data_IF_936631017457
#
_entry.id   IF_936631017457
#
_cell.length_a   1.000
_cell.length_b   1.000
_cell.length_c   1.000
_cell.angle_alpha   90.00
_cell.angle_beta   90.00
_cell.angle_gamma   90.00
#
_symmetry.space_group_name_H-M   'P 1'
#
loop_
_entity.id
_entity.type
_entity.pdbx_description
1 polymer ?
#
# COMPACT_ATOMS: atom_id res chain seq x y z
N UNK A 1 9.00 26.20 0.99
CA UNK A 1 10.10 26.53 1.08
C UNK A 1 10.76 25.47 0.76
N UNK A 2 11.79 25.37 -0.10
CA UNK A 2 12.95 24.25 -0.24
C UNK A 2 14.01 23.78 0.46
N UNK A 3 14.03 22.49 0.70
CA UNK A 3 14.84 22.03 1.58
C UNK A 3 16.46 23.20 1.51
N UNK A 4 16.77 23.29 0.66
CA UNK A 4 17.99 24.11 -0.03
C UNK A 4 17.77 25.46 0.25
N UNK A 5 16.54 26.47 0.89
CA UNK A 5 16.52 27.66 1.72
C UNK A 5 17.40 27.41 3.31
N UNK A 6 17.45 26.15 3.84
CA UNK A 6 17.38 26.10 5.00
C UNK A 6 18.79 25.42 5.05
N UNK A 7 19.68 25.33 3.54
CA UNK A 7 20.94 25.15 3.93
C UNK A 7 20.98 23.32 4.15
N UNK A 8 20.25 22.92 3.83
CA UNK A 8 20.09 21.02 3.82
C UNK A 8 20.20 21.03 2.46
N UNK A 9 21.80 19.48 2.42
CA UNK A 9 22.12 19.35 1.30
C UNK A 9 21.26 18.23 1.17
N UNK A 10 20.85 17.36 -0.37
CA UNK A 10 20.17 16.44 -1.10
C UNK A 10 20.34 15.19 0.00
N UNK A 11 21.87 15.03 0.53
CA UNK A 11 21.74 13.68 1.46
C UNK A 11 20.93 13.93 2.72
N UNK A 12 20.80 14.81 3.39
CA UNK A 12 20.54 15.55 4.55
C UNK A 12 19.27 15.35 4.80
N UNK A 13 18.71 15.32 3.44
CA UNK A 13 16.76 15.16 3.66
C UNK A 13 16.17 13.91 3.01
N UNK A 14 17.00 13.13 1.94
CA UNK A 14 17.11 12.50 1.58
C UNK A 14 16.37 10.96 2.52
N UNK A 15 15.32 10.33 1.90
CA UNK A 15 15.26 9.01 3.04
C UNK A 15 16.31 8.08 2.07
N UNK A 16 16.82 7.41 3.65
CA UNK A 16 17.85 6.57 3.15
C UNK A 16 17.22 5.17 3.20
N UNK A 17 16.56 5.05 4.32
CA UNK A 17 15.84 3.94 4.19
C UNK A 17 14.33 3.39 3.70
N UNK A 18 14.69 2.43 3.22
CA UNK A 18 13.76 1.22 2.46
C UNK A 18 13.31 0.44 3.03
N UNK A 19 11.99 0.09 2.27
CA UNK A 19 11.37 -1.65 2.64
C UNK A 19 12.42 -2.78 2.71
N UNK A 20 13.19 -3.22 3.74
CA UNK A 20 13.96 -4.44 3.59
C UNK A 20 13.28 -5.19 3.76
N UNK A 21 12.45 -5.66 3.81
CA UNK A 21 12.01 -7.09 4.15
C UNK A 21 9.79 -6.87 3.77
N UNK A 22 9.29 -7.54 3.45
CA UNK A 22 7.80 -7.98 2.83
C UNK A 22 7.17 -8.29 4.28
N UNK A 23 6.52 -7.55 4.38
CA UNK A 23 5.54 -6.67 5.96
C UNK A 23 3.98 -7.90 5.81
N UNK A 24 3.75 -8.24 4.23
CA UNK A 24 3.10 -9.05 3.96
C UNK A 24 2.41 -10.17 4.73
N UNK A 25 1.13 -10.20 5.19
CA UNK A 25 0.30 -11.20 5.69
C UNK A 25 0.99 -12.59 5.43
N UNK A 26 0.46 -12.73 4.26
CA UNK A 26 0.97 -14.04 3.29
C UNK A 26 2.46 -14.53 3.46
N UNK A 27 3.49 -13.24 3.25
CA UNK A 27 4.62 -14.13 3.60
C UNK A 27 5.19 -13.70 4.87
N UNK A 28 4.02 -14.17 6.20
CA UNK A 28 4.73 -13.96 7.51
C UNK A 28 3.79 -15.18 7.46
N UNK A 29 3.13 -16.45 7.06
CA UNK A 29 2.56 -17.52 6.71
C UNK A 29 0.75 -17.23 7.34
N UNK A 30 0.18 -16.27 6.87
CA UNK A 30 -1.14 -15.60 7.99
C UNK A 30 -1.92 -15.91 6.29
N UNK A 31 -3.01 -16.95 6.74
CA UNK A 31 -4.66 -16.96 5.65
C UNK A 31 -5.31 -15.72 6.49
N UNK A 32 -5.03 -14.95 5.45
CA UNK A 32 -6.07 -13.57 5.20
C UNK A 32 -6.81 -13.96 5.13
N UNK A 33 -7.69 -14.38 4.66
CA UNK A 33 -9.41 -14.78 4.01
C UNK A 33 -9.87 -15.62 5.61
N UNK A 34 -8.98 -16.15 6.18
CA UNK A 34 -9.57 -17.35 7.53
C UNK A 34 -9.66 -16.07 8.31
N UNK A 35 -8.33 -15.66 8.81
CA UNK A 35 -8.30 -14.50 9.63
C UNK A 35 -9.41 -13.19 9.19
N UNK A 36 -9.60 -12.68 8.55
CA UNK A 36 -10.62 -11.66 8.61
C UNK A 36 -12.36 -12.32 8.86
N UNK A 37 -12.50 -13.37 8.16
CA UNK A 37 -13.56 -14.14 8.08
C UNK A 37 -14.02 -14.17 10.12
N UNK A 38 -13.20 -14.24 10.51
CA UNK A 38 -13.05 -14.46 11.50
C UNK A 38 -13.01 -13.36 13.31
N UNK A 39 -12.37 -12.29 12.27
CA UNK A 39 -12.59 -10.76 12.93
C UNK A 39 -13.88 -10.69 12.55
N UNK A 40 -14.69 -10.27 11.26
CA UNK A 40 -16.10 -10.24 10.97
C UNK A 40 -16.86 -10.66 12.00
N UNK A 41 -16.64 -12.19 12.12
CA UNK A 41 -17.84 -13.11 12.97
C UNK A 41 -17.95 -11.78 14.61
N UNK A 42 -16.68 -11.79 14.86
CA UNK A 42 -16.13 -11.29 15.91
C UNK A 42 -17.25 -9.66 16.07
N UNK A 43 -16.39 -8.85 15.48
CA UNK A 43 -16.99 -7.56 14.90
C UNK A 43 -17.38 -7.19 13.29
N UNK A 44 -18.22 -6.83 13.45
CA UNK A 44 -18.74 -6.37 11.63
C UNK A 44 -17.64 -5.20 11.19
N UNK A 45 -17.71 -4.15 11.92
CA UNK A 45 -16.96 -3.18 11.84
C UNK A 45 -15.20 -3.04 11.12
N UNK A 46 -15.03 -3.54 12.23
CA UNK A 46 -13.96 -3.89 12.10
C UNK A 46 -13.31 -5.13 11.01
N UNK A 47 -13.94 -6.32 10.87
CA UNK A 47 -14.11 -6.83 9.78
C UNK A 47 -14.65 -6.50 8.58
N UNK A 48 -15.00 -5.19 8.64
CA UNK A 48 -15.45 -4.74 7.36
C UNK A 48 -14.19 -3.71 6.70
N UNK A 49 -13.70 -3.03 7.64
CA UNK A 49 -12.50 -2.23 7.82
C UNK A 49 -11.11 -3.34 7.17
N UNK A 50 -11.00 -4.34 7.40
CA UNK A 50 -10.02 -5.19 7.12
C UNK A 50 -10.26 -5.44 5.54
N UNK A 51 -11.24 -5.68 5.46
CA UNK A 51 -11.89 -6.41 3.91
C UNK A 51 -12.10 -4.99 2.80
N UNK A 52 -11.96 -3.96 3.64
CA UNK A 52 -11.73 -2.66 2.98
C UNK A 52 -10.18 -2.37 2.36
N UNK A 53 -9.78 -3.02 3.53
CA UNK A 53 -7.92 -2.62 3.20
C UNK A 53 -7.41 -3.75 2.45
N UNK A 54 -7.81 -4.90 2.56
CA UNK A 54 -7.64 -5.82 1.48
C UNK A 54 -8.28 -6.21 0.08
N UNK A 55 -8.86 -5.18 0.10
CA UNK A 55 -9.47 -5.12 -1.54
C UNK A 55 -8.87 -3.50 -2.24
N UNK A 56 -8.66 -2.54 -1.11
CA UNK A 56 -8.45 -1.69 -2.04
C UNK A 56 -7.20 -0.89 -1.06
N UNK A 57 -6.34 -1.46 -0.46
CA UNK A 57 -5.25 -1.05 -0.38
C UNK A 57 -5.04 0.01 1.11
N UNK A 58 -6.62 0.58 1.25
CA UNK A 58 -6.55 2.09 2.25
C UNK A 58 -5.80 1.94 3.61
N UNK A 59 -5.45 3.12 4.09
CA UNK A 59 -5.00 3.20 5.23
C UNK A 59 -6.26 2.90 6.73
N UNK A 60 -5.58 2.17 7.84
CA UNK A 60 -6.32 1.91 8.57
C UNK A 60 -7.79 2.63 9.42
N UNK A 61 -7.09 4.28 9.49
CA UNK A 61 -7.83 5.70 9.76
C UNK A 61 -8.75 5.84 8.40
N UNK A 62 -7.90 5.48 6.87
CA UNK A 62 -9.18 5.49 5.46
C UNK A 62 -10.41 4.51 5.83
N UNK A 63 -9.87 3.54 6.21
CA UNK A 63 -10.88 2.41 6.13
C UNK A 63 -12.57 2.67 7.38
N UNK A 64 -11.92 3.19 8.52
CA UNK A 64 -12.99 3.41 9.34
C UNK A 64 -13.44 4.49 8.74
N UNK A 65 -13.15 5.42 8.60
CA UNK A 65 -13.72 6.97 7.83
C UNK A 65 -14.35 6.63 6.46
N UNK A 66 -13.92 5.67 5.76
CA UNK A 66 -14.98 5.58 4.86
C UNK A 66 -16.34 5.24 5.20
N UNK A 67 -17.17 5.76 3.95
CA UNK A 67 -18.59 5.87 3.97
C UNK A 67 -19.28 5.25 2.80
N UNK A 68 -19.64 3.91 2.91
CA UNK A 68 -19.75 3.02 2.06
C UNK A 68 -20.88 3.20 0.62
N UNK A 69 -21.74 4.32 0.59
CA UNK A 69 -22.31 5.15 -0.04
C UNK A 69 -22.19 6.17 -0.69
N UNK A 70 -21.53 7.32 0.22
CA UNK A 70 -21.19 8.30 -0.17
C UNK A 70 -20.00 8.44 -0.90
N UNK A 71 -19.24 7.59 -0.82
CA UNK A 71 -17.89 7.35 -1.26
C UNK A 71 -17.39 6.76 -2.22
N UNK A 72 -18.67 6.39 -3.16
CA UNK A 72 -18.54 5.02 -4.01
C UNK A 72 -19.36 6.25 -5.23
N UNK A 73 -18.54 6.99 -6.02
CA UNK A 73 -18.94 7.89 -7.06
C UNK A 73 -18.88 7.54 -8.59
N UNK A 74 -19.71 7.59 -9.39
CA UNK A 74 -19.60 7.31 -10.97
C UNK A 74 -18.02 7.77 -11.39
N UNK A 75 -17.86 7.25 -12.17
CA UNK A 75 -16.33 8.05 -12.91
C UNK A 75 -16.53 9.10 -13.40
N UNK A 76 -17.28 9.80 -13.95
CA UNK A 76 -17.49 11.41 -14.64
C UNK A 76 -17.54 12.02 -13.23
N UNK A 77 -17.64 11.92 -11.92
CA UNK A 77 -17.43 12.67 -10.64
C UNK A 77 -15.93 12.37 -9.98
N UNK A 78 -15.47 12.02 -10.68
CA UNK A 78 -13.32 12.30 -10.06
C UNK A 78 -12.84 12.84 -10.68
N UNK A 79 -13.13 13.24 -11.51
CA UNK A 79 -12.24 14.43 -12.56
C UNK A 79 -11.21 13.58 -13.12
N UNK A 80 -11.39 12.65 -12.96
CA UNK A 80 -9.76 11.98 -14.22
C UNK A 80 -10.33 12.05 -15.90
N UNK A 81 -9.34 12.33 -16.65
CA UNK A 81 -9.78 12.09 -18.18
C UNK A 81 -10.30 10.75 -18.49
N UNK A 82 -10.90 10.48 -19.58
CA UNK A 82 -11.56 9.68 -20.23
C UNK A 82 -10.82 8.36 -20.30
N UNK A 83 -9.58 8.10 -20.98
CA UNK A 83 -8.50 7.49 -21.44
C UNK A 83 -7.96 6.95 -20.05
N UNK A 84 -7.97 7.36 -18.87
CA UNK A 84 -8.18 7.01 -17.16
C UNK A 84 -9.20 6.29 -16.89
N UNK A 85 -10.59 6.02 -17.97
CA UNK A 85 -11.25 5.24 -17.06
C UNK A 85 -11.21 3.96 -16.88
N UNK A 86 -10.72 3.32 -16.05
CA UNK A 86 -10.52 1.79 -15.42
C UNK A 86 -12.31 1.07 -14.71
N UNK A 87 -13.26 1.80 -14.85
CA UNK A 87 -14.58 1.07 -14.24
C UNK A 87 -15.47 2.77 -14.36
N UNK A 88 -16.75 1.66 -14.18
CA UNK A 88 -17.49 3.05 -13.62
C UNK A 88 -17.99 3.58 -12.34
N UNK A 89 -17.57 2.75 -11.25
CA UNK A 89 -17.91 3.13 -10.39
C UNK A 89 -16.25 3.25 -9.53
N UNK A 90 -16.56 4.31 -8.70
CA UNK A 90 -14.95 4.44 -7.65
C UNK A 90 -15.21 4.80 -6.41
N UNK A 91 -14.11 4.03 -5.48
CA UNK A 91 -14.10 4.47 -4.67
C UNK A 91 -13.13 5.83 -4.25
N UNK A 92 -13.94 6.84 -3.72
CA UNK A 92 -13.44 7.92 -3.24
C UNK A 92 -12.76 8.20 -2.06
N UNK A 93 -11.40 8.28 -2.29
CA UNK A 93 -10.64 7.92 -0.04
C UNK A 93 -9.87 9.49 0.05
N UNK A 94 -10.17 10.21 0.88
CA UNK A 94 -9.75 11.08 1.36
C UNK A 94 -8.79 10.78 2.21
N UNK A 95 -7.17 10.86 1.89
CA UNK A 95 -6.13 10.67 2.75
C UNK A 95 -5.49 11.56 3.88
N UNK A 96 -4.33 10.61 3.65
CA UNK A 96 -3.14 11.99 4.28
C UNK A 96 -3.01 13.64 3.82
N UNK A 97 -3.09 14.35 4.61
CA UNK A 97 -2.90 15.96 4.66
C UNK A 97 -4.07 16.40 3.62
N UNK A 98 -5.42 15.43 3.28
CA UNK A 98 -6.72 15.72 2.43
C UNK A 98 -6.86 15.69 1.02
N UNK A 99 -5.69 14.97 0.76
CA UNK A 99 -5.30 14.46 -0.81
C UNK A 99 -6.71 13.30 -0.97
N UNK A 100 -7.45 13.89 -2.21
CA UNK A 100 -8.55 13.16 -2.85
C UNK A 100 -7.67 12.27 -3.70
N UNK A 101 -7.98 10.73 -3.69
CA UNK A 101 -7.45 9.65 -4.46
C UNK A 101 -8.74 8.57 -5.31
N UNK A 102 -8.89 8.35 -6.41
CA UNK A 102 -9.96 7.13 -6.80
C UNK A 102 -9.80 6.61 -6.75
N UNK A 103 -10.24 5.16 -6.56
CA UNK A 103 -9.40 3.47 -7.00
C UNK A 103 -10.86 2.89 -7.31
N UNK A 104 -10.75 2.57 -8.81
CA UNK A 104 -11.65 2.04 -9.33
C UNK A 104 -12.05 0.47 -8.88
N UNK A 105 -13.47 0.10 -9.08
CA UNK A 105 -14.07 -0.84 -8.30
C UNK A 105 -14.03 -1.60 -9.62
N UNK A 106 -13.35 -2.39 -10.62
CA UNK A 106 -12.72 -2.92 -11.97
C UNK A 106 -12.44 -4.40 -11.29
N UNK A 107 -13.14 -5.02 -9.96
CA UNK A 107 -12.84 -6.36 -9.73
C UNK A 107 -14.14 -6.98 -8.68
N UNK A 108 -14.89 -8.15 -8.90
CA UNK A 108 -15.09 -8.40 -7.71
C UNK A 108 -14.89 -8.41 -6.22
N UNK A 109 -13.60 -8.75 -6.23
CA UNK A 109 -12.96 -8.18 -4.96
C UNK A 109 -13.33 -7.17 -3.76
N UNK A 110 -13.07 -5.88 -4.87
CA UNK A 110 -13.71 -4.65 -4.32
C UNK A 110 -14.76 -4.01 -4.07
N UNK A 111 -15.86 -4.83 -5.46
CA UNK A 111 -17.40 -4.98 -5.08
C UNK A 111 -18.01 -5.45 -4.08
N UNK A 112 -17.50 -6.73 -3.65
CA UNK A 112 -17.66 -7.33 -2.55
C UNK A 112 -17.16 -7.01 -1.23
N UNK A 113 -16.41 -5.91 -1.25
CA UNK A 113 -15.52 -5.67 0.13
C UNK A 113 -16.90 -3.97 0.22
N UNK A 114 -17.16 -3.18 -1.17
CA UNK A 114 -17.98 -2.35 -1.06
C UNK A 114 -19.48 -2.59 0.09
N UNK A 115 -19.63 -3.67 -1.25
CA UNK A 115 -21.30 -4.17 -0.53
C UNK A 115 -21.38 -5.02 0.82
N UNK A 116 -20.27 -5.53 1.33
CA UNK A 116 -20.38 -6.09 2.21
C UNK A 116 -20.47 -4.44 3.54
N UNK A 117 -19.40 -3.76 3.21
CA UNK A 117 -19.29 -2.66 3.95
C UNK A 117 -20.43 -1.53 3.94
N UNK A 118 -21.66 -1.70 2.45
CA UNK A 118 -22.55 -1.37 2.69
C UNK A 118 -23.46 -1.80 3.53
N UNK A 119 -23.79 -3.43 4.05
CA UNK A 119 -24.16 -3.89 4.83
C UNK A 119 -24.38 -3.80 6.22
N UNK A 120 -23.09 -3.39 6.59
CA UNK A 120 -22.45 -3.23 8.08
C UNK A 120 -22.97 -1.79 8.53
N UNK A 121 -23.72 -0.86 7.91
CA UNK A 121 -23.56 0.54 7.90
C UNK A 121 -25.26 0.69 8.83
N UNK A 122 -25.77 2.02 9.26
CA UNK A 122 -26.96 1.68 9.66
C UNK A 122 -28.18 2.86 8.99
N UNK A 123 -26.68 3.59 8.03
CA UNK A 123 -27.17 4.78 7.38
C UNK A 123 -26.65 5.07 5.84
N UNK A 124 -26.98 5.57 5.16
CA UNK A 124 -26.77 5.86 3.71
C UNK A 124 -25.06 7.03 4.26
N UNK A 125 -25.24 8.13 4.93
CA UNK A 125 -24.28 8.89 5.17
C UNK A 125 -23.40 8.02 6.88
N UNK A 126 -23.46 7.31 6.91
CA UNK A 126 -22.49 6.34 8.05
C UNK A 126 -21.22 6.18 7.56
N UNK A 127 -20.00 6.23 7.94
CA UNK A 127 -18.80 5.97 8.17
C UNK A 127 -18.78 4.23 8.89
N UNK A 128 -17.62 3.73 7.91
CA UNK A 128 -17.49 2.68 9.07
C UNK A 128 -16.91 2.19 10.35
N UNK A 129 -16.45 3.06 10.93
CA UNK A 129 -16.79 3.27 12.21
C UNK A 129 -17.89 3.15 13.70
N UNK A 130 -18.10 2.86 14.35
CA UNK A 130 -19.31 2.13 15.13
C UNK A 130 -19.73 3.69 15.58
N UNK A 131 -20.84 3.78 15.04
CA UNK A 131 -21.21 5.22 15.08
C UNK A 131 -21.95 5.62 16.72
N UNK A 132 -21.93 4.79 17.84
CA UNK A 132 -21.73 5.16 19.44
C UNK A 132 -19.95 5.58 19.65
N UNK A 133 -19.55 5.66 18.69
CA UNK A 133 -17.79 5.87 18.96
C UNK A 133 -17.17 7.23 18.41
N UNK A 134 -16.97 7.64 18.92
CA UNK A 134 -15.70 8.87 18.10
C UNK A 134 -14.94 8.28 17.29
N UNK A 135 -13.77 9.04 16.70
CA UNK A 135 -12.92 8.53 15.73
C UNK A 135 -11.72 7.63 16.44
N UNK A 136 -11.38 8.56 17.66
CA UNK A 136 -10.12 8.02 18.37
C UNK A 136 -10.46 6.82 19.38
N UNK A 137 -11.87 6.34 19.65
CA UNK A 137 -12.10 5.30 19.98
C UNK A 137 -12.43 3.82 19.59
N UNK A 138 -12.63 4.52 18.13
CA UNK A 138 -12.89 3.30 16.97
C UNK A 138 -11.51 2.93 16.69
N UNK A 139 -10.65 3.84 16.37
CA UNK A 139 -9.43 3.68 15.96
C UNK A 139 -8.69 2.70 16.97
N UNK A 140 -9.18 3.18 18.21
CA UNK A 140 -8.09 1.88 19.58
C UNK A 140 -8.59 0.71 19.80
N UNK A 141 -10.27 0.88 19.56
CA UNK A 141 -10.63 -0.56 19.17
C UNK A 141 -10.57 -1.83 17.95
N UNK A 142 -10.29 -0.79 16.74
CA UNK A 142 -10.01 -1.42 15.67
C UNK A 142 -8.17 -2.03 16.16
N UNK A 143 -7.43 -1.39 17.45
CA UNK A 143 -6.57 -1.64 17.61
C UNK A 143 -6.12 -3.07 18.78
N UNK A 144 -7.34 -2.70 19.40
CA UNK A 144 -7.90 -3.93 20.33
C UNK A 144 -8.29 -5.29 19.73
N UNK A 145 -9.21 -5.48 18.92
CA UNK A 145 -9.51 -6.30 17.71
C UNK A 145 -8.69 -7.26 17.13
N UNK A 146 -7.73 -6.46 16.74
CA UNK A 146 -6.53 -6.81 15.94
C UNK A 146 -5.69 -7.66 16.85
N UNK A 147 -5.41 -7.22 18.33
CA UNK A 147 -4.41 -7.71 19.04
C UNK A 147 -5.20 -8.65 19.78
N UNK A 148 -6.56 -8.78 20.28
CA UNK A 148 -7.16 -10.02 20.78
C UNK A 148 -6.87 -11.39 19.32
N UNK A 149 -6.75 -11.16 17.82
CA UNK A 149 -6.58 -11.98 16.82
C UNK A 149 -4.87 -12.46 16.37
N UNK A 150 -4.20 -11.87 17.01
CA UNK A 150 -3.08 -11.72 17.33
C UNK A 150 -2.55 -11.18 16.32
N UNK A 151 -3.14 -10.50 15.85
CA UNK A 151 -2.65 -9.70 14.63
C UNK A 151 -1.42 -8.45 14.83
N UNK A 152 -0.57 -8.88 15.34
CA UNK A 152 0.33 -8.27 15.97
C UNK A 152 1.86 -8.50 15.26
N UNK A 153 2.98 -7.65 15.77
CA UNK A 153 4.31 -8.21 15.23
C UNK A 153 4.42 -8.68 16.13
N UNK A 154 4.64 -8.81 17.33
CA UNK A 154 4.97 -10.04 18.32
C UNK A 154 4.22 -11.34 18.18
N UNK A 155 3.03 -11.59 17.65
CA UNK A 155 2.39 -12.31 17.67
C UNK A 155 2.41 -13.89 16.42
N UNK A 156 2.13 -12.61 15.54
CA UNK A 156 1.95 -13.27 14.03
C UNK A 156 3.34 -12.26 12.81
N UNK A 157 3.88 -11.08 13.68
CA UNK A 157 4.82 -10.51 12.70
C UNK A 157 3.80 -9.51 11.67
N UNK A 158 2.74 -9.02 11.91
CA UNK A 158 1.94 -8.63 10.39
C UNK A 158 1.28 -7.61 11.56
N UNK A 159 0.69 -6.55 11.13
CA UNK A 159 -0.08 -5.37 11.29
C UNK A 159 -0.44 -5.05 10.45
N UNK A 160 -2.01 -4.55 10.53
CA UNK A 160 -2.82 -4.01 9.33
C UNK A 160 -2.76 -3.05 8.19
N UNK A 161 -0.94 -2.58 8.97
CA UNK A 161 -0.44 -1.63 7.80
C UNK A 161 0.32 -2.77 6.78
N UNK A 162 0.89 -3.95 7.20
CA UNK A 162 1.40 -5.15 6.50
C UNK A 162 0.31 -5.90 5.52
N UNK A 163 -0.82 -5.89 5.99
CA UNK A 163 -2.75 -6.27 4.77
C UNK A 163 -2.65 -5.18 3.14
N UNK A 164 -2.10 -3.57 3.93
CA UNK A 164 -1.90 -2.90 2.84
C UNK A 164 -0.66 -3.34 2.46
N UNK A 165 0.22 -3.24 2.39
CA UNK A 165 1.32 -3.33 2.02
C UNK A 165 1.21 -4.87 0.96
N UNK A 166 0.38 -5.91 1.60
CA UNK A 166 0.09 -7.46 0.21
C UNK A 166 -0.35 -6.74 -0.63
N UNK A 167 -1.69 -5.57 -0.29
CA UNK A 167 -2.14 -5.17 -1.70
C UNK A 167 -1.57 -4.64 -2.97
N UNK A 168 -0.51 -3.76 -1.89
CA UNK A 168 -0.07 -2.83 -2.88
C UNK A 168 1.27 -3.96 -3.72
N UNK A 169 1.74 -4.93 -2.86
CA UNK A 169 3.18 -5.91 -4.07
C UNK A 169 2.03 -6.68 -4.45
N UNK A 170 1.00 -7.35 -4.60
CA UNK A 170 -0.13 -7.83 -5.27
C UNK A 170 -0.17 -7.28 -6.80
N UNK A 171 -1.01 -5.62 -6.63
CA UNK A 171 -0.88 -4.49 -7.23
C UNK A 171 0.19 -4.37 -8.19
N UNK A 172 1.63 -4.54 -7.89
CA UNK A 172 2.58 -4.73 -8.79
C UNK A 172 3.29 -6.04 -9.48
N UNK A 173 2.97 -6.92 -8.64
CA UNK A 173 3.45 -8.20 -9.10
C UNK A 173 2.08 -8.20 -10.74
N UNK A 174 0.50 -8.07 -10.25
CA UNK A 174 0.15 -8.05 -11.58
C UNK A 174 0.38 -7.18 -12.86
N UNK A 175 0.78 -6.15 -12.68
CA UNK A 175 1.28 -5.20 -13.89
C UNK A 175 2.91 -5.74 -14.15
N UNK A 176 4.13 -6.10 -13.19
CA UNK A 176 4.91 -5.99 -13.68
C UNK A 176 4.83 -7.50 -14.07
N UNK A 177 4.58 -8.53 -13.78
CA UNK A 177 4.41 -10.13 -14.48
C UNK A 177 5.58 -10.64 -13.73
N UNK A 178 5.99 -9.93 -12.38
CA UNK A 178 7.24 -10.46 -11.45
C UNK A 178 6.68 -10.17 -10.11
N UNK A 179 7.28 -10.76 -9.52
CA UNK A 179 7.41 -9.78 -7.48
C UNK A 179 8.10 -8.91 -7.45
N UNK A 180 8.02 -8.48 -6.72
CA UNK A 180 8.80 -6.96 -6.72
C UNK A 180 10.19 -6.77 -6.15
N UNK A 181 11.08 -6.55 -6.13
CA UNK A 181 12.26 -6.65 -5.17
C UNK A 181 12.38 -7.14 -3.84
N UNK A 182 11.38 -6.52 -3.33
CA UNK A 182 10.96 -6.75 -1.54
C UNK A 182 11.22 -8.52 -1.57
N UNK A 183 10.84 -8.94 -2.58
CA UNK A 183 9.71 -10.52 -2.51
C UNK A 183 11.23 -11.43 -3.32
N UNK A 184 12.10 -10.49 -3.79
CA UNK A 184 13.18 -11.31 -4.49
C UNK A 184 13.09 -11.65 -6.23
N UNK A 185 12.01 -10.73 -6.27
CA UNK A 185 11.62 -10.83 -8.20
C UNK A 185 12.86 -10.54 -9.10
N UNK A 186 12.50 -10.80 -9.50
CA UNK A 186 13.40 -10.75 -11.48
C UNK A 186 13.38 -9.01 -11.48
N UNK A 187 14.41 -8.41 -12.22
CA UNK A 187 14.79 -7.19 -12.54
C UNK A 187 13.57 -7.15 -13.88
N UNK A 188 12.71 -6.22 -14.22
CA UNK A 188 11.88 -5.99 -15.28
C UNK A 188 12.49 -4.94 -16.34
N UNK A 189 11.95 -4.58 -17.09
CA UNK A 189 12.64 -3.20 -18.26
C UNK A 189 12.08 -1.90 -17.43
N UNK A 190 12.89 -1.00 -17.28
CA UNK A 190 13.08 -0.10 -16.33
C UNK A 190 11.81 0.85 -16.68
N UNK A 191 11.09 1.20 -17.95
CA UNK A 191 9.73 1.87 -18.26
C UNK A 191 8.55 0.85 -17.69
N UNK A 192 8.78 -0.23 -17.47
CA UNK A 192 7.43 -1.09 -17.22
C UNK A 192 7.46 -1.14 -15.52
N UNK A 193 8.75 -1.14 -15.14
CA UNK A 193 9.12 -1.08 -13.43
C UNK A 193 8.77 0.28 -13.36
N UNK A 194 9.19 1.38 -13.81
CA UNK A 194 8.54 3.17 -13.77
C UNK A 194 7.05 2.65 -13.95
N UNK A 195 6.13 2.63 -14.66
CA UNK A 195 4.75 2.43 -14.67
C UNK A 195 3.92 1.52 -13.77
N UNK A 196 4.16 0.08 -13.06
CA UNK A 196 4.23 -0.51 -12.29
C UNK A 196 4.10 0.27 -10.75
N UNK A 197 5.02 0.79 -10.45
CA UNK A 197 5.36 1.61 -9.54
C UNK A 197 4.44 3.09 -9.40
N UNK A 198 4.36 3.60 -10.38
CA UNK A 198 3.64 5.30 -10.44
C UNK A 198 2.04 4.35 -10.08
N UNK A 199 1.69 3.50 -10.81
CA UNK A 199 -0.26 2.96 -10.79
C UNK A 199 0.00 2.51 -9.17
N UNK A 200 1.15 1.70 -8.39
CA UNK A 200 1.13 2.06 -6.86
C UNK A 200 0.93 2.48 -6.26
N UNK A 201 2.09 4.08 -6.46
CA UNK A 201 1.88 4.95 -6.06
C UNK A 201 0.65 6.20 -6.15
N UNK A 202 -0.14 5.64 -7.12
CA UNK A 202 -1.61 6.15 -7.44
C UNK A 202 -2.36 5.29 -6.25
N UNK A 203 -2.63 4.21 -6.16
CA UNK A 203 -3.24 3.32 -5.18
C UNK A 203 -3.40 3.57 -4.14
N UNK A 204 -1.66 3.66 -3.66
CA UNK A 204 -1.14 4.08 -2.51
C UNK A 204 -1.66 5.59 -1.80
N UNK A 205 -1.81 6.46 -2.38
CA UNK A 205 -2.20 7.75 -2.64
C UNK A 205 -0.67 8.72 -1.94
N UNK A 206 0.31 8.38 -2.55
CA UNK A 206 1.16 8.57 -2.56
C UNK A 206 1.11 10.18 -3.04
N UNK A 207 2.01 11.42 -2.80
CA UNK A 207 2.16 13.02 -3.84
C UNK A 207 2.20 12.20 -5.09
N UNK A 208 2.21 12.75 -6.53
CA UNK A 208 2.43 12.81 -8.11
C UNK A 208 3.79 13.00 -7.53
N UNK A 209 4.05 12.21 -8.39
CA UNK A 209 5.37 11.94 -8.58
C UNK A 209 5.84 13.10 -9.61
N UNK A 210 5.99 13.99 -9.38
CA UNK A 210 6.69 15.08 -10.48
C UNK A 210 7.12 14.50 -11.50
N UNK A 211 7.29 14.39 -12.86
CA UNK A 211 8.36 13.89 -14.06
C UNK A 211 9.90 14.25 -13.78
N UNK A 212 10.39 14.69 -12.52
CA UNK A 212 11.34 14.92 -12.33
C UNK A 212 12.35 13.99 -11.23
N UNK A 213 12.93 12.97 -11.90
CA UNK A 213 13.32 11.69 -11.03
C UNK A 213 13.58 11.88 -9.66
N UNK A 214 13.50 12.25 -8.93
CA UNK A 214 13.58 12.90 -7.22
C UNK A 214 13.04 12.35 -6.51
N UNK A 215 11.74 11.35 -6.81
CA UNK A 215 10.83 10.71 -6.00
C UNK A 215 10.60 9.37 -5.63
N UNK A 216 11.43 8.30 -6.16
CA UNK A 216 11.64 6.87 -6.26
C UNK A 216 11.65 6.45 -5.07
N UNK A 217 11.44 6.93 -3.93
CA UNK A 217 11.50 6.20 -2.76
C UNK A 217 11.05 5.39 -2.29
N UNK A 218 10.41 4.75 -3.01
CA UNK A 218 9.26 3.23 -2.03
C UNK A 218 9.90 1.72 -2.53
N UNK A 219 10.59 2.00 -3.30
CA UNK A 219 11.25 0.68 -3.68
C UNK A 219 12.20 0.89 -4.72
N UNK A 220 13.47 1.04 -3.99
CA UNK A 220 14.71 1.12 -4.64
C UNK A 220 15.16 -0.54 -4.54
N UNK A 221 15.83 -1.33 -5.94
CA UNK A 221 16.71 -2.28 -5.40
C UNK A 221 17.94 -1.66 -4.72
N UNK A 222 18.35 -2.56 -3.58
CA UNK A 222 19.52 -2.57 -2.91
C UNK A 222 20.18 -3.42 -4.35
N UNK A 223 21.48 -2.89 -4.61
CA UNK A 223 22.36 -3.65 -5.48
C UNK A 223 22.90 -4.25 -4.01
N UNK A 224 22.99 -5.62 -4.28
CA UNK A 224 24.11 -5.81 -3.26
C UNK A 224 25.58 -5.94 -3.25
N UNK A 225 26.31 -5.47 -2.42
CA UNK A 225 27.87 -5.15 -2.88
C UNK A 225 28.55 -5.83 -2.41
N UNK A 226 28.48 -7.01 -3.68
CA UNK A 226 28.78 -8.28 -3.71
C UNK A 226 29.28 -9.02 -5.47
N UNK A 227 29.85 -8.19 -6.30
CA UNK A 227 29.87 -9.07 -6.90
C UNK A 227 31.19 -7.76 -7.71
N UNK A 228 32.34 -7.88 -6.89
CA UNK A 228 33.95 -7.35 -7.59
C UNK A 228 34.03 -8.55 -8.65
N UNK A 229 34.15 -8.41 -9.56
CA UNK A 229 34.61 -9.06 -10.37
C UNK A 229 36.01 -9.65 -10.46
N UNK A 230 36.01 -10.72 -10.18
CA UNK A 230 37.56 -11.59 -10.08
C UNK A 230 37.75 -11.60 -11.63
N UNK A 231 38.20 -10.69 -12.16
CA UNK A 231 39.33 -10.55 -12.97
C UNK A 231 40.60 -9.40 -12.61
N UNK A 232 40.90 -10.04 -11.94
CA UNK A 232 42.75 -9.63 -11.52
C UNK A 232 43.65 -10.37 -12.05
N UNK A 233 43.73 -10.20 -13.75
CA UNK A 233 45.36 -10.99 -14.27
C UNK A 233 46.67 -10.93 -13.69
N UNK A 234 47.66 -11.64 -13.22
CA UNK A 234 48.91 -11.58 -12.98
C UNK A 234 49.43 -10.52 -13.49
N UNK A 235 50.08 -9.99 -12.73
CA UNK A 235 51.53 -8.80 -13.88
C UNK A 235 52.30 -8.79 -12.58
N UNK A 236 53.24 -9.74 -12.41
CA UNK A 236 54.55 -9.60 -11.86
C UNK A 236 55.43 -9.05 -12.75
N UNK A 237 56.47 -8.22 -11.93
CA UNK A 237 57.47 -7.56 -12.35
C UNK A 237 58.71 -8.55 -12.72
N UNK A 238 59.41 -7.66 -14.24
CA UNK A 238 60.51 -8.85 -13.99
C UNK A 238 61.67 -8.56 -13.01
N UNK A 239 62.73 -9.70 -12.52
CA UNK A 239 63.93 -9.43 -11.83
C UNK A 239 65.00 -8.44 -12.88
N UNK A 240 65.52 -7.75 -11.86
CA UNK A 240 66.51 -7.33 -12.55
C UNK A 240 67.95 -8.12 -12.21
N UNK A 241 68.68 -8.35 -13.32
CA UNK A 241 70.23 -9.01 -12.89
C UNK A 241 70.97 -7.96 -12.72
#
# INVERSE_FOLDING_TARGET
RSPDHYGLSVDEYQRHEYASRDKGWSANGVDIDAVITQVCDHDRFVGASLRLIRAMGLRRKESVLFRPFESVVPFESTGLPPEDKLADRYARIKGKGGRVRHIPLDSPARLAAVAFAQGVVSSQDAHMGNPAHDLRKNLRHFDYVLTKFGITVRERGVTAHGLRHEVLISHYEALAGTAPPVRGGQMVPPELDRQARQSVSRLAGHARIRASGAYLGAVRVQRHPGSRDADGMDDAPPERA
#
